data_IF_301530320274
#
_entry.id   IF_301530320274
#
_cell.length_a   1.000
_cell.length_b   1.000
_cell.length_c   1.000
_cell.angle_alpha   90.00
_cell.angle_beta   90.00
_cell.angle_gamma   90.00
#
_symmetry.space_group_name_H-M   'P 1'
#
loop_
_entity.id
_entity.type
_entity.pdbx_description
1 polymer ?
#
# COMPACT_ATOMS: atom_id res chain seq x y z
N UNK A 1 -12.04 4.17 17.44
CA UNK A 1 -12.55 3.47 16.41
C UNK A 1 -11.63 4.49 15.40
N UNK A 2 -10.16 4.02 14.84
CA UNK A 2 -10.29 4.67 13.72
C UNK A 2 -9.64 3.41 13.09
N UNK A 3 -10.93 4.12 11.85
CA UNK A 3 -10.74 2.74 10.58
C UNK A 3 -9.48 2.70 9.50
N UNK A 4 -8.58 1.24 10.43
CA UNK A 4 -7.82 0.59 9.62
C UNK A 4 -9.21 -0.22 8.47
N UNK A 5 -9.94 0.57 7.23
CA UNK A 5 -10.58 -0.13 6.69
C UNK A 5 -9.90 -0.43 5.32
N UNK A 6 -8.72 0.37 5.42
CA UNK A 6 -7.91 1.01 4.11
C UNK A 6 -7.03 -0.37 3.51
N UNK A 7 -6.26 -1.00 4.97
CA UNK A 7 -5.51 -2.27 4.64
C UNK A 7 -5.84 -3.37 3.96
N UNK A 8 -7.12 -3.69 4.16
CA UNK A 8 -7.32 -4.79 3.11
C UNK A 8 -7.79 -4.88 1.62
N UNK A 9 -8.40 -3.48 2.03
CA UNK A 9 -8.84 -2.87 0.55
C UNK A 9 -7.64 -1.86 -0.48
N UNK A 10 -6.13 -1.33 0.57
CA UNK A 10 -5.39 -1.49 -0.72
C UNK A 10 -4.37 -2.99 -1.20
N UNK A 11 -4.22 -3.91 -0.04
CA UNK A 11 -4.19 -5.42 -0.69
C UNK A 11 -4.96 -5.62 -1.81
N UNK A 12 -6.24 -5.76 -1.59
CA UNK A 12 -7.25 -6.20 -2.42
C UNK A 12 -6.92 -5.23 -3.80
N UNK A 13 -7.04 -4.05 -3.92
CA UNK A 13 -6.88 -3.00 -4.88
C UNK A 13 -5.19 -3.12 -5.32
N UNK A 14 -4.09 -3.21 -5.01
CA UNK A 14 -2.84 -4.26 -5.39
C UNK A 14 -3.07 -5.47 -6.36
N UNK A 15 -3.99 -6.16 -5.80
CA UNK A 15 -4.13 -7.33 -6.20
C UNK A 15 -5.48 -7.69 -7.79
N UNK A 16 -6.57 -6.70 -7.29
CA UNK A 16 -7.39 -6.55 -8.70
C UNK A 16 -7.16 -5.31 -9.22
N UNK A 17 -6.90 -4.34 -9.05
CA UNK A 17 -6.64 -2.99 -9.55
C UNK A 17 -4.93 -2.88 -10.49
N UNK A 18 -4.03 -3.02 -9.33
CA UNK A 18 -3.03 -3.19 -10.36
C UNK A 18 -2.74 -4.28 -10.93
N UNK A 19 -2.57 -5.56 -10.50
CA UNK A 19 -2.16 -7.03 -10.72
C UNK A 19 -0.73 -7.04 -10.05
N UNK A 20 -0.05 -6.30 -9.19
CA UNK A 20 0.98 -6.80 -8.66
C UNK A 20 1.10 -8.06 -7.56
N UNK A 21 -0.28 -8.24 -7.36
CA UNK A 21 -0.16 -9.51 -6.34
C UNK A 21 -0.84 -10.65 -6.93
N UNK A 22 -0.82 -11.99 -6.96
CA UNK A 22 -1.81 -12.96 -7.38
C UNK A 22 -2.64 -13.11 -5.91
N UNK A 23 -2.51 -13.62 -5.05
CA UNK A 23 -2.70 -13.77 -3.83
C UNK A 23 -2.80 -13.24 -3.10
N UNK A 24 -3.77 -13.19 -1.61
CA UNK A 24 -3.87 -11.94 -0.55
C UNK A 24 -2.90 -12.80 0.40
N UNK A 25 -2.14 -14.27 0.49
CA UNK A 25 -1.16 -14.46 1.28
C UNK A 25 0.38 -14.26 1.07
N UNK A 26 0.32 -13.73 -0.76
CA UNK A 26 1.32 -13.49 -1.18
C UNK A 26 2.40 -12.28 -1.13
N UNK A 27 1.12 -11.41 -0.46
CA UNK A 27 1.70 -10.03 0.45
C UNK A 27 2.26 -10.14 1.76
N UNK A 28 2.08 -11.25 2.48
CA UNK A 28 2.29 -12.02 3.85
C UNK A 28 4.25 -12.07 3.45
N UNK A 29 4.29 -13.21 2.62
CA UNK A 29 5.81 -13.96 1.65
C UNK A 29 6.49 -12.80 1.28
N UNK A 30 5.72 -11.63 0.46
CA UNK A 30 6.44 -10.47 0.54
C UNK A 30 7.34 -10.01 1.61
N UNK A 31 6.09 -9.66 2.28
CA UNK A 31 6.64 -8.61 3.09
C UNK A 31 8.33 -9.68 4.32
N UNK A 32 8.11 -10.92 4.35
CA UNK A 32 8.96 -11.61 4.83
C UNK A 32 10.29 -11.75 4.31
N UNK A 33 10.15 -11.70 2.82
CA UNK A 33 11.27 -11.66 2.09
C UNK A 33 11.97 -10.39 2.15
N UNK A 34 11.71 -9.25 2.42
CA UNK A 34 12.25 -7.68 2.47
C UNK A 34 12.74 -7.62 3.79
N UNK A 35 13.94 -6.83 3.95
CA UNK A 35 14.70 -6.51 5.30
C UNK A 35 13.95 -5.07 5.26
N UNK A 36 13.25 -4.32 4.39
CA UNK A 36 13.24 -3.14 4.43
C UNK A 36 12.21 -2.71 3.23
N UNK A 37 11.56 -1.69 3.49
CA UNK A 37 10.78 -0.70 1.84
C UNK A 37 11.47 0.56 1.77
N UNK A 38 13.02 0.31 2.07
CA UNK A 38 13.75 1.38 1.64
C UNK A 38 13.29 2.78 1.29
N UNK A 39 11.97 3.13 2.41
CA UNK A 39 11.65 4.06 2.11
C UNK A 39 10.49 4.44 1.48
N UNK A 40 10.30 3.73 0.33
CA UNK A 40 8.86 3.30 -0.08
C UNK A 40 7.40 3.13 0.70
N UNK A 41 6.78 3.92 0.36
CA UNK A 41 5.22 4.48 1.10
C UNK A 41 4.22 4.32 0.39
N UNK A 42 3.16 3.02 0.16
CA UNK A 42 1.98 3.90 -0.12
C UNK A 42 1.05 4.21 0.62
N UNK A 43 0.20 5.07 0.34
CA UNK A 43 -0.70 5.50 0.76
C UNK A 43 -1.79 5.85 0.01
N UNK A 44 -2.79 4.43 0.46
CA UNK A 44 -4.07 4.01 0.02
C UNK A 44 -5.44 5.04 0.41
N UNK A 45 -4.87 6.27 -0.16
CA UNK A 45 -6.21 7.21 0.00
C UNK A 45 -7.04 7.37 -1.16
N UNK A 46 -7.71 6.16 -1.55
CA UNK A 46 -8.78 6.24 -2.76
C UNK A 46 -10.07 6.64 -2.55
N UNK A 47 -10.14 7.33 -1.54
CA UNK A 47 -11.43 7.54 -1.15
C UNK A 47 -11.09 8.80 -0.13
N UNK A 48 -10.22 9.17 -0.64
CA UNK A 48 -9.76 10.29 0.73
C UNK A 48 -8.93 10.15 1.80
N UNK A 49 -8.53 11.01 2.21
CA UNK A 49 -7.79 10.73 3.96
C UNK A 49 -8.97 10.73 4.83
N UNK A 50 -8.68 10.17 5.71
CA UNK A 50 -9.93 9.89 7.55
C UNK A 50 -9.26 10.82 8.26
N UNK A 51 -9.10 10.43 9.46
CA UNK A 51 -9.04 11.55 10.66
C UNK A 51 -7.46 10.98 11.01
N UNK A 52 -6.61 11.38 10.58
CA UNK A 52 -6.54 13.10 11.30
C UNK A 52 -6.58 14.15 10.57
N UNK A 53 -6.47 14.29 9.16
CA UNK A 53 -6.39 14.92 8.07
C UNK A 53 -7.82 15.15 7.52
N UNK A 54 -9.03 14.56 7.59
CA UNK A 54 -10.08 14.48 6.92
C UNK A 54 -10.01 15.34 5.86
N UNK A 55 -9.38 14.82 4.54
CA UNK A 55 -9.06 15.56 3.34
C UNK A 55 -9.77 14.33 2.37
N UNK A 56 -11.13 14.40 2.27
CA UNK A 56 -11.87 14.05 0.67
C UNK A 56 -11.14 13.91 -0.65
N UNK A 57 -10.04 15.51 -0.83
CA UNK A 57 -9.54 15.34 -2.24
C UNK A 57 -8.11 14.44 -2.40
N UNK A 58 -7.45 14.20 -1.22
CA UNK A 58 -6.53 13.81 -0.89
C UNK A 58 -6.79 11.69 -2.35
N UNK A 59 -5.90 11.68 -2.69
CA UNK A 59 -5.46 10.33 -3.44
C UNK A 59 -4.52 9.51 -3.50
N UNK A 60 -4.52 8.83 -3.54
CA UNK A 60 -3.74 7.31 -3.21
C UNK A 60 -2.45 7.68 -3.92
N UNK A 61 -1.68 7.55 -3.27
CA UNK A 61 -0.16 7.76 -4.05
C UNK A 61 1.06 6.34 -3.95
N UNK A 62 2.15 6.59 -4.40
CA UNK A 62 3.49 5.46 -4.03
C UNK A 62 4.49 6.75 -4.03
N UNK A 63 4.99 6.90 -2.50
CA UNK A 63 6.69 7.66 -2.70
C UNK A 63 7.76 6.47 -2.69
N UNK A 64 8.85 7.47 -2.99
CA UNK A 64 9.99 6.80 -2.31
C UNK A 64 10.30 6.14 -3.37
N UNK A 65 10.48 5.72 -4.64
CA UNK A 65 10.53 4.91 -5.36
C UNK A 65 11.75 5.41 -6.00
N UNK A 66 12.56 4.17 -5.98
CA UNK A 66 14.26 3.97 -6.75
C UNK A 66 14.38 3.09 -7.64
N UNK A 67 15.68 3.45 -8.55
CA UNK A 67 15.85 2.53 -9.62
C UNK A 67 16.26 1.03 -8.90
N UNK A 68 16.27 0.71 -7.89
CA UNK A 68 16.16 -0.07 -6.70
C UNK A 68 14.81 -1.38 -6.35
N UNK A 69 14.63 0.11 -6.53
CA UNK A 69 12.11 -0.54 -6.26
C UNK A 69 12.07 -1.56 -6.67
N UNK A 70 11.50 -2.76 -6.14
CA UNK A 70 10.67 -3.98 -6.66
C UNK A 70 9.12 -4.23 -6.23
N UNK A 71 8.54 -4.87 -7.01
CA UNK A 71 7.02 -4.97 -6.48
C UNK A 71 7.17 -5.49 -5.12
N UNK A 72 7.79 -6.16 -4.36
CA UNK A 72 7.79 -6.64 -3.20
C UNK A 72 8.24 -5.60 -2.25
N UNK A 73 8.72 -4.25 -2.45
CA UNK A 73 8.85 -3.09 -1.48
C UNK A 73 7.57 -1.95 -1.67
N UNK A 74 6.71 -2.17 -2.10
CA UNK A 74 5.55 -1.10 -2.96
C UNK A 74 4.40 -1.53 -2.07
N UNK A 75 4.25 -3.05 -1.56
CA UNK A 75 3.50 -3.56 -0.88
C UNK A 75 2.78 -3.37 0.98
N UNK A 76 3.74 -2.38 1.37
CA UNK A 76 4.21 -2.05 2.79
C UNK A 76 4.38 -0.43 3.23
N UNK A 77 3.21 -0.14 3.64
CA UNK A 77 2.97 0.55 5.22
C UNK A 77 1.44 0.55 5.55
#
# INVERSE_FOLDING_TARGET
>A
EGSVFIAGAAVQWLRDGLGLIKEEKDTEEAARKIEDTEGVYLVPAFTGLGAPYWDPLARGAILGINRGTRKEQSLFD
#
